data_IF_157042846809
#
_entry.id   IF_157042846809
#
_cell.length_a   1.000
_cell.length_b   1.000
_cell.length_c   1.000
_cell.angle_alpha   90.00
_cell.angle_beta   90.00
_cell.angle_gamma   90.00
#
_symmetry.space_group_name_H-M   'P 1'
#
loop_
_entity.id
_entity.type
_entity.pdbx_description
1 polymer ?
#
# COMPACT_ATOMS: atom_id res chain seq x y z
N UNK A 1 7.60 -14.72 -11.16
CA UNK A 1 6.83 -14.06 -11.96
C UNK A 1 7.46 -12.83 -12.64
N UNK A 2 7.97 -11.73 -11.37
CA UNK A 2 8.28 -10.37 -12.04
C UNK A 2 9.46 -10.83 -12.77
N UNK A 3 11.37 -11.37 -12.20
CA UNK A 3 12.38 -11.79 -13.56
C UNK A 3 11.62 -12.11 -14.57
N UNK A 4 10.87 -13.17 -15.01
CA UNK A 4 10.61 -13.59 -16.00
C UNK A 4 10.00 -12.62 -16.84
N UNK A 5 8.98 -11.76 -16.51
CA UNK A 5 8.28 -10.57 -17.39
C UNK A 5 9.42 -9.73 -17.86
N UNK A 6 10.10 -9.59 -16.81
CA UNK A 6 11.19 -8.23 -17.09
C UNK A 6 12.37 -8.95 -17.91
N UNK A 7 12.94 -10.21 -17.97
CA UNK A 7 13.76 -11.17 -19.07
C UNK A 7 13.04 -10.60 -20.55
N UNK A 8 11.95 -11.20 -20.52
CA UNK A 8 10.84 -11.00 -22.11
C UNK A 8 10.82 -9.47 -22.35
N UNK A 9 11.15 -8.68 -21.86
CA UNK A 9 10.69 -6.77 -22.20
C UNK A 9 9.41 -6.46 -21.76
N UNK A 10 8.72 -7.10 -20.84
CA UNK A 10 7.55 -6.53 -20.60
C UNK A 10 7.92 -5.65 -18.93
N UNK A 11 7.17 -4.90 -19.24
CA UNK A 11 6.70 -4.32 -17.81
C UNK A 11 5.34 -4.88 -16.92
N UNK A 12 6.10 -4.86 -15.77
CA UNK A 12 5.30 -5.83 -14.62
C UNK A 12 5.11 -5.20 -13.31
N UNK A 13 4.24 -5.21 -12.76
CA UNK A 13 4.01 -4.71 -11.22
C UNK A 13 2.86 -6.37 -10.76
N UNK A 14 3.65 -6.82 -9.68
CA UNK A 14 3.43 -7.41 -8.85
C UNK A 14 2.95 -7.35 -7.35
N UNK A 15 2.00 -7.59 -6.80
CA UNK A 15 1.52 -7.65 -5.49
C UNK A 15 1.91 -8.86 -4.74
N UNK A 16 3.08 -9.52 -3.86
CA UNK A 16 3.08 -10.33 -2.70
C UNK A 16 2.56 -9.81 -1.85
N UNK A 17 2.50 -11.15 -0.73
CA UNK A 17 2.08 -11.40 0.38
C UNK A 17 2.52 -9.90 1.54
N UNK A 18 2.14 -10.29 2.69
CA UNK A 18 2.06 -9.38 3.43
C UNK A 18 1.99 -9.87 4.66
N UNK A 19 2.58 -9.07 5.92
CA UNK A 19 2.88 -9.29 7.42
C UNK A 19 2.25 -7.65 8.24
N UNK A 20 1.15 -7.99 8.44
CA UNK A 20 0.95 -6.17 8.81
C UNK A 20 1.04 -6.55 10.42
N UNK A 21 1.45 -5.20 10.93
CA UNK A 21 1.38 -4.59 12.42
C UNK A 21 0.24 -3.69 12.79
N UNK A 22 0.41 -3.48 14.00
CA UNK A 22 -0.38 -2.15 14.71
C UNK A 22 0.54 -2.13 16.18
N UNK A 23 0.83 -1.12 16.06
CA UNK A 23 1.35 -0.52 17.29
C UNK A 23 0.75 0.19 18.33
N UNK A 24 0.02 -0.12 19.25
CA UNK A 24 -0.72 0.23 20.48
C UNK A 24 0.22 0.59 21.90
N UNK A 25 -0.02 2.21 21.65
CA UNK A 25 0.43 2.96 22.64
C UNK A 25 -0.20 2.81 23.93
N UNK A 26 0.39 3.07 24.95
CA UNK A 26 -1.01 2.78 26.37
C UNK A 26 -1.70 4.26 26.44
N UNK A 27 -1.69 4.80 25.72
CA UNK A 27 -2.95 6.10 25.66
C UNK A 27 -4.12 5.95 24.44
N UNK A 28 -3.78 4.69 24.15
CA UNK A 28 -4.99 4.04 22.96
C UNK A 28 -6.09 4.52 23.98
N UNK A 29 -7.41 4.44 22.84
CA UNK A 29 -8.70 4.12 23.30
C UNK A 29 -8.86 2.48 23.49
N UNK A 30 -9.04 1.87 24.68
CA UNK A 30 -8.76 0.42 24.96
C UNK A 30 -9.73 0.10 24.02
N UNK A 31 -11.11 0.53 24.51
CA UNK A 31 -12.80 -0.35 23.72
C UNK A 31 -12.27 -0.14 22.13
N UNK A 32 -11.91 1.10 21.51
CA UNK A 32 -12.29 1.10 19.77
C UNK A 32 -11.02 0.44 19.65
N UNK A 33 -9.87 0.67 19.62
CA UNK A 33 -8.63 -0.47 19.62
C UNK A 33 -8.65 -1.83 19.55
N UNK A 34 -9.52 -2.68 20.38
CA UNK A 34 -9.67 -3.78 20.67
C UNK A 34 -10.58 -4.25 19.71
N UNK A 35 -11.73 -3.39 19.54
CA UNK A 35 -12.65 -3.66 18.47
C UNK A 35 -11.99 -3.58 17.06
N UNK A 36 -11.27 -2.89 16.78
CA UNK A 36 -10.61 -2.69 15.59
C UNK A 36 -9.25 -3.62 15.61
N UNK A 37 -8.76 -4.47 16.72
CA UNK A 37 -7.78 -5.47 16.46
C UNK A 37 -8.80 -6.96 15.96
N UNK A 38 -9.76 -7.27 16.72
CA UNK A 38 -10.98 -7.89 16.36
C UNK A 38 -11.33 -7.87 14.83
N UNK A 39 -11.77 -7.04 14.16
CA UNK A 39 -12.21 -6.67 12.88
C UNK A 39 -11.01 -7.08 11.80
N UNK A 40 -10.35 -6.59 12.17
CA UNK A 40 -9.01 -6.43 11.53
C UNK A 40 -8.17 -7.61 11.62
N UNK A 41 -7.87 -8.27 12.47
CA UNK A 41 -7.13 -9.67 12.63
C UNK A 41 -7.92 -11.01 12.26
N UNK A 42 -9.33 -11.28 12.55
CA UNK A 42 -10.07 -12.06 12.12
C UNK A 42 -11.28 -12.41 10.63
N UNK A 43 -11.44 -11.08 10.81
CA UNK A 43 -12.22 -10.62 9.21
C UNK A 43 -11.41 -11.34 8.30
N UNK A 44 -12.40 -11.73 7.44
CA UNK A 44 -12.26 -12.82 6.53
C UNK A 44 -11.78 -14.09 6.62
N UNK A 45 -11.67 -14.53 7.35
CA UNK A 45 -11.06 -15.45 8.17
C UNK A 45 -9.52 -15.43 8.35
N UNK A 46 -8.65 -14.02 8.21
CA UNK A 46 -7.58 -13.77 8.10
C UNK A 46 -7.28 -13.87 7.08
N UNK A 47 -7.62 -14.03 5.70
CA UNK A 47 -7.53 -14.49 4.08
C UNK A 47 -7.63 -13.01 3.60
N UNK A 48 -6.79 -11.54 4.03
CA UNK A 48 -6.50 -10.82 3.29
C UNK A 48 -5.40 -10.14 3.33
N UNK A 49 -4.49 -9.79 2.41
CA UNK A 49 -3.51 -9.18 2.35
C UNK A 49 -3.48 -7.76 3.19
N UNK A 50 -4.42 -7.50 3.71
CA UNK A 50 -4.43 -6.41 4.66
C UNK A 50 -4.89 -6.85 5.88
N UNK A 51 -5.12 -7.97 5.89
CA UNK A 51 -5.58 -8.54 7.33
C UNK A 51 -4.40 -8.01 8.35
N UNK A 52 -4.86 -7.43 9.81
CA UNK A 52 -3.76 -7.20 11.08
C UNK A 52 -3.37 -8.82 11.43
N UNK A 53 -1.92 -9.12 11.07
CA UNK A 53 -1.53 -10.10 11.63
C UNK A 53 -0.66 -10.52 12.90
N UNK A 54 0.00 -8.77 13.21
CA UNK A 54 0.69 -8.95 14.59
C UNK A 54 0.11 -7.07 15.06
N UNK A 55 0.45 -7.50 16.59
CA UNK A 55 -0.11 -6.85 17.46
C UNK A 55 1.59 -5.99 18.51
N UNK A 56 1.62 -5.02 18.39
CA UNK A 56 3.26 -4.95 19.00
C UNK A 56 2.36 -3.42 20.25
N UNK A 57 2.59 -4.40 21.54
CA UNK A 57 2.23 -3.80 22.54
C UNK A 57 3.37 -2.78 23.62
N UNK A 58 3.41 -1.48 23.06
CA UNK A 58 4.22 -0.14 23.88
C UNK A 58 4.07 -0.62 25.17
N UNK A 59 4.81 -1.24 25.98
CA UNK A 59 4.61 -1.04 27.97
C UNK A 59 3.81 -2.06 28.15
N UNK A 60 3.75 -3.30 27.17
CA UNK A 60 3.53 -4.80 27.55
C UNK A 60 1.67 -4.89 27.21
N UNK A 61 1.69 -6.04 27.03
CA UNK A 61 0.32 -6.84 26.68
C UNK A 61 -0.82 -6.75 27.52
N UNK A 62 -0.37 -7.37 29.09
CA UNK A 62 -1.05 -8.00 29.60
C UNK A 62 -2.24 -7.30 30.31
N UNK A 63 -2.53 -6.05 30.04
CA UNK A 63 -3.87 -4.87 30.57
C UNK A 63 -4.87 -5.27 29.65
N UNK A 64 -4.12 -5.06 27.67
CA UNK A 64 -5.01 -6.02 26.88
C UNK A 64 -5.63 -7.48 26.35
N UNK A 65 -4.83 -8.24 27.09
CA UNK A 65 -5.22 -9.94 26.39
C UNK A 65 -6.49 -10.03 27.27
N UNK A 66 -7.09 -10.24 27.79
CA UNK A 66 -8.53 -10.74 28.71
C UNK A 66 -9.39 -10.03 27.48
N UNK A 67 -9.11 -8.57 27.61
CA UNK A 67 -10.55 -7.98 26.96
C UNK A 67 -10.28 -8.26 25.73
N UNK A 68 -8.98 -8.65 25.00
CA UNK A 68 -8.77 -9.19 23.34
C UNK A 68 -9.24 -10.39 23.17
N UNK A 69 -9.42 -11.32 24.61
CA UNK A 69 -10.09 -12.80 24.31
C UNK A 69 -11.21 -12.54 24.00
N UNK A 70 -12.05 -11.89 25.26
CA UNK A 70 -13.48 -11.54 25.27
C UNK A 70 -14.26 -11.39 24.24
N UNK A 71 -13.39 -10.46 22.89
CA UNK A 71 -13.91 -10.05 21.66
C UNK A 71 -13.89 -11.34 20.85
N UNK A 72 -12.61 -11.70 20.70
CA UNK A 72 -12.44 -12.55 19.63
C UNK A 72 -13.22 -14.31 19.90
N UNK A 73 -13.34 -14.38 21.26
CA UNK A 73 -14.68 -15.30 21.85
C UNK A 73 -16.01 -15.38 21.31
N UNK A 74 -16.26 -13.80 21.11
CA UNK A 74 -17.50 -13.21 20.74
C UNK A 74 -18.05 -14.11 19.12
N UNK A 75 -16.45 -13.71 18.37
CA UNK A 75 -17.20 -14.17 17.18
C UNK A 75 -17.75 -15.56 16.58
N UNK A 76 -18.77 -15.52 16.19
CA UNK A 76 -19.68 -16.56 15.10
C UNK A 76 -18.72 -17.25 14.21
N UNK A 77 -18.19 -18.61 14.66
CA UNK A 77 -17.40 -19.28 13.26
C UNK A 77 -18.31 -19.95 12.39
N UNK A 78 -18.64 -19.95 11.11
CA UNK A 78 -20.11 -20.34 10.73
C UNK A 78 -19.90 -20.52 9.26
N UNK A 79 -20.81 -21.16 8.15
CA UNK A 79 -20.77 -21.10 6.78
C UNK A 79 -20.89 -19.58 6.06
N UNK A 80 -20.54 -19.03 5.34
CA UNK A 80 -20.76 -17.55 4.63
C UNK A 80 -21.50 -17.73 4.68
N UNK A 81 -22.54 -18.06 3.99
CA UNK A 81 -24.23 -17.71 3.62
C UNK A 81 -25.31 -17.53 4.82
N UNK A 82 -24.42 -17.67 5.90
CA UNK A 82 -25.48 -17.48 7.25
C UNK A 82 -25.02 -15.94 7.71
N UNK A 83 -26.06 -15.18 7.71
CA UNK A 83 -25.85 -13.48 8.20
C UNK A 83 -24.95 -13.00 9.28
N UNK A 84 -25.32 -14.23 10.30
CA UNK A 84 -24.73 -14.21 11.43
C UNK A 84 -23.11 -14.76 11.54
N UNK A 85 -22.87 -15.18 10.59
CA UNK A 85 -21.23 -15.42 10.57
C UNK A 85 -20.04 -14.17 10.82
N UNK A 86 -19.54 -13.92 11.97
CA UNK A 86 -18.51 -13.10 11.57
C UNK A 86 -16.86 -13.96 10.91
N UNK A 87 -17.14 -15.54 10.74
CA UNK A 87 -15.53 -16.00 10.68
C UNK A 87 -16.38 -16.95 9.60
N UNK A 88 -15.50 -17.26 8.05
CA UNK A 88 -15.83 -18.38 7.43
C UNK A 88 -14.78 -19.20 7.71
N UNK A 89 -14.85 -20.20 6.69
CA UNK A 89 -14.20 -21.32 6.26
C UNK A 89 -12.68 -20.60 6.02
N UNK A 90 -11.53 -21.06 5.84
CA UNK A 90 -10.18 -20.89 5.24
C UNK A 90 -10.21 -21.83 3.96
N UNK A 91 -9.67 -21.60 3.01
CA UNK A 91 -10.26 -21.76 1.54
C UNK A 91 -9.80 -23.40 1.17
N UNK A 92 -9.10 -24.17 1.64
CA UNK A 92 -8.92 -25.59 1.54
C UNK A 92 -8.04 -25.72 2.49
N UNK A 93 -8.30 -27.45 2.62
CA UNK A 93 -7.27 -28.06 3.81
C UNK A 93 -6.15 -27.97 3.80
N UNK A 94 -5.25 -27.57 3.05
CA UNK A 94 -4.06 -27.32 2.86
C UNK A 94 -3.55 -26.03 3.71
N UNK A 95 -4.75 -24.73 3.53
CA UNK A 95 -4.41 -23.64 4.49
C UNK A 95 -4.78 -24.39 5.67
N UNK A 96 -5.94 -24.95 6.04
CA UNK A 96 -6.35 -25.01 7.20
C UNK A 96 -4.85 -25.91 7.96
N UNK A 97 -4.00 -26.92 7.44
CA UNK A 97 -3.10 -27.31 7.91
C UNK A 97 -1.97 -26.73 7.83
N UNK A 98 -1.53 -25.64 7.27
CA UNK A 98 -0.28 -24.94 7.55
C UNK A 98 -0.78 -23.99 8.69
N UNK A 99 -2.03 -22.79 8.64
CA UNK A 99 -2.47 -22.17 9.80
C UNK A 99 -1.85 -23.31 10.87
N UNK A 100 -2.39 -24.39 11.21
CA UNK A 100 -2.19 -25.35 12.01
C UNK A 100 -1.01 -25.73 12.42
N UNK A 101 -0.35 -25.80 11.61
CA UNK A 101 1.30 -25.85 11.64
C UNK A 101 1.95 -24.90 12.12
N UNK A 102 1.88 -23.62 11.79
CA UNK A 102 2.86 -22.30 12.15
C UNK A 102 2.01 -22.26 13.61
N UNK A 103 0.58 -22.07 13.65
CA UNK A 103 0.98 -22.10 15.27
C UNK A 103 1.15 -22.95 16.53
N UNK A 104 1.45 -24.31 16.14
CA UNK A 104 1.91 -24.99 16.82
C UNK A 104 3.64 -25.10 16.90
N UNK A 105 4.57 -24.63 15.68
CA UNK A 105 5.48 -24.30 15.50
C UNK A 105 5.67 -22.81 16.74
N UNK A 106 5.02 -21.69 16.77
CA UNK A 106 4.81 -20.75 17.34
C UNK A 106 4.72 -21.29 18.89
N UNK A 107 3.74 -22.15 19.63
CA UNK A 107 3.78 -22.54 20.87
C UNK A 107 5.23 -23.65 20.97
N UNK A 108 5.66 -24.40 20.42
CA UNK A 108 7.00 -24.89 20.72
C UNK A 108 8.16 -24.04 21.01
N UNK A 109 7.66 -22.96 20.06
CA UNK A 109 9.06 -21.86 20.17
C UNK A 109 8.76 -21.09 21.33
N UNK A 110 8.06 -21.39 22.54
CA UNK A 110 8.16 -20.60 23.67
C UNK A 110 6.46 -19.73 23.75
N UNK A 111 6.01 -19.37 22.64
CA UNK A 111 4.58 -18.66 22.79
C UNK A 111 3.73 -18.78 23.13
N UNK A 112 2.99 -18.22 23.92
CA UNK A 112 1.70 -18.44 24.86
C UNK A 112 0.51 -18.52 24.15
N UNK A 113 -0.09 -19.27 24.22
CA UNK A 113 -1.50 -19.51 23.30
C UNK A 113 -2.50 -19.06 24.15
N UNK A 114 -3.38 -18.01 23.96
CA UNK A 114 -4.65 -17.54 25.09
C UNK A 114 -5.35 -17.52 24.18
N UNK A 115 -5.91 -17.80 23.10
CA UNK A 115 -6.74 -18.78 22.50
C UNK A 115 -6.74 -19.72 21.44
N UNK A 116 -7.44 -20.45 21.33
CA UNK A 116 -6.98 -21.80 20.54
C UNK A 116 -8.12 -22.49 19.91
N UNK A 117 -8.22 -21.70 18.78
CA UNK A 117 -9.48 -22.23 17.53
C UNK A 117 -9.05 -23.26 16.63
N UNK A 118 -7.89 -23.70 16.42
CA UNK A 118 -7.57 -25.16 15.97
C UNK A 118 -8.52 -26.21 15.21
N UNK A 119 -9.08 -26.14 16.71
CA UNK A 119 -10.14 -27.59 16.79
C UNK A 119 -11.93 -27.17 17.06
N UNK A 120 -12.01 -26.06 16.03
CA UNK A 120 -13.37 -25.69 16.13
C UNK A 120 -14.48 -26.34 14.96
N UNK A 121 -15.44 -26.72 15.82
CA UNK A 121 -16.55 -27.74 15.48
C UNK A 121 -17.67 -26.93 14.89
N UNK A 122 -17.77 -26.70 13.63
CA UNK A 122 -19.14 -26.06 12.85
C UNK A 122 -20.25 -27.37 12.66
N UNK A 123 -21.19 -27.12 13.61
CA UNK A 123 -22.31 -28.06 13.60
C UNK A 123 -22.91 -28.32 11.75
N UNK A 124 -23.17 -29.22 11.37
CA UNK A 124 -23.72 -29.81 10.19
C UNK A 124 -22.62 -29.94 8.77
N UNK A 125 -21.22 -29.20 9.57
CA UNK A 125 -20.17 -28.73 8.34
C UNK A 125 -19.24 -29.07 9.15
N UNK A 126 -18.97 -30.66 9.79
CA UNK A 126 -17.70 -31.04 10.66
C UNK A 126 -16.85 -31.33 9.95
N UNK A 127 -16.27 -31.45 8.43
CA UNK A 127 -15.47 -31.58 7.11
C UNK A 127 -15.10 -30.36 6.61
N UNK A 128 -15.38 -29.53 7.40
CA UNK A 128 -15.42 -28.22 6.95
C UNK A 128 -13.89 -27.57 7.59
N UNK A 129 -13.27 -26.74 6.27
CA UNK A 129 -12.02 -25.68 6.60
C UNK A 129 -12.71 -24.57 7.59
N UNK A 130 -12.59 -25.08 8.73
CA UNK A 130 -12.60 -24.15 9.60
C UNK A 130 -11.43 -24.02 10.52
N UNK A 131 -11.49 -22.87 10.63
CA UNK A 131 -10.41 -22.60 12.06
C UNK A 131 -10.79 -20.86 12.75
N UNK A 132 -11.53 -21.24 13.88
CA UNK A 132 -11.56 -20.47 15.19
C UNK A 132 -10.73 -19.35 14.98
N UNK A 133 -10.94 -18.34 15.19
CA UNK A 133 -10.18 -16.98 16.43
C UNK A 133 -8.33 -18.14 17.02
N UNK A 134 -7.79 -17.68 16.76
CA UNK A 134 -6.32 -17.85 17.46
C UNK A 134 -5.72 -16.70 18.02
N UNK A 135 -5.33 -16.98 19.19
CA UNK A 135 -4.13 -15.38 19.79
C UNK A 135 -3.24 -16.57 20.54
N UNK A 136 -1.80 -15.34 19.88
CA UNK A 136 0.03 -16.15 20.57
C UNK A 136 0.09 -14.43 21.29
N UNK A 137 0.64 -14.66 22.12
CA UNK A 137 1.21 -13.58 22.74
C UNK A 137 2.88 -14.18 23.30
N UNK A 138 3.58 -13.41 23.76
CA UNK A 138 4.80 -13.44 24.09
C UNK A 138 5.64 -14.10 22.80
N UNK A 139 5.13 -13.31 21.50
CA UNK A 139 5.72 -13.46 20.12
C UNK A 139 7.05 -12.86 19.91
N UNK A 140 7.87 -13.38 19.27
CA UNK A 140 9.36 -12.49 19.23
C UNK A 140 9.94 -12.86 17.60
N UNK A 141 10.64 -11.72 17.32
CA UNK A 141 10.84 -11.78 15.46
C UNK A 141 12.02 -12.85 15.46
N UNK A 142 12.19 -13.36 16.38
CA UNK A 142 12.68 -14.64 15.64
C UNK A 142 12.04 -16.13 15.74
N UNK A 143 10.67 -16.02 16.29
CA UNK A 143 9.78 -17.08 15.95
C UNK A 143 9.28 -17.40 14.52
N UNK A 144 9.41 -18.65 13.83
CA UNK A 144 8.87 -19.16 12.19
C UNK A 144 7.77 -18.56 12.35
N UNK A 145 6.42 -18.93 13.41
CA UNK A 145 4.85 -17.96 13.23
C UNK A 145 4.89 -16.69 12.87
N UNK A 146 6.28 -15.91 13.11
CA UNK A 146 6.12 -14.39 12.98
C UNK A 146 7.24 -14.52 11.60
N UNK A 147 8.10 -14.94 11.22
CA UNK A 147 8.06 -14.79 9.92
C UNK A 147 7.43 -15.28 8.70
N UNK A 148 7.00 -16.19 8.49
CA UNK A 148 6.14 -16.48 8.48
C UNK A 148 4.81 -16.34 7.93
N UNK A 149 4.09 -15.50 6.55
CA UNK A 149 2.46 -14.65 6.34
C UNK A 149 1.56 -16.19 6.99
N UNK A 150 0.53 -15.90 7.69
CA UNK A 150 -0.61 -16.80 8.22
C UNK A 150 -1.69 -16.39 8.20
N UNK A 151 -1.89 -17.23 6.56
CA UNK A 151 -3.03 -16.67 5.98
C UNK A 151 -4.31 -17.48 6.46
N UNK A 152 -4.78 -16.94 8.04
CA UNK A 152 -5.57 -17.40 8.61
C UNK A 152 -6.21 -16.83 10.00
N UNK A 153 -7.39 -17.02 10.66
CA UNK A 153 -8.30 -16.30 11.65
C UNK A 153 -6.94 -16.33 12.92
N UNK A 154 -5.26 -15.59 12.72
CA UNK A 154 -4.37 -15.49 13.47
C UNK A 154 -3.91 -14.52 14.21
N UNK A 155 -3.69 -13.71 15.10
CA UNK A 155 -2.90 -12.63 16.00
C UNK A 155 -2.56 -13.27 16.79
N UNK A 156 -0.81 -12.20 16.45
CA UNK A 156 0.32 -12.16 17.01
C UNK A 156 0.53 -11.58 17.89
N UNK A 157 0.28 -11.43 19.13
CA UNK A 157 0.67 -10.20 20.17
C UNK A 157 2.06 -10.14 20.28
N UNK A 158 2.88 -9.44 20.23
CA UNK A 158 4.26 -8.76 20.51
C UNK A 158 4.45 -7.83 21.75
N UNK A 159 5.36 -7.54 22.31
CA UNK A 159 6.03 -6.44 23.25
C UNK A 159 6.99 -5.31 22.82
N UNK A 160 6.94 -4.35 23.13
CA UNK A 160 8.08 -3.51 23.11
C UNK A 160 7.91 -2.45 24.32
N UNK A 161 9.27 -1.53 24.53
CA UNK A 161 9.44 -1.30 25.99
C UNK A 161 8.97 0.31 25.51
N UNK A 162 9.42 0.83 23.75
CA UNK A 162 9.85 2.23 23.81
C UNK A 162 8.46 2.26 21.94
N UNK A 163 7.90 3.50 21.92
CA UNK A 163 7.69 3.40 20.32
C UNK A 163 8.50 3.09 18.91
N UNK A 164 9.69 3.74 19.14
CA UNK A 164 11.11 3.54 18.60
C UNK A 164 11.42 2.11 18.20
N UNK A 165 11.25 1.14 19.70
CA UNK A 165 11.68 -0.63 19.52
C UNK A 165 10.47 -0.79 18.52
N UNK A 166 9.29 -0.49 19.17
CA UNK A 166 8.17 -1.00 18.28
C UNK A 166 8.44 -0.36 16.65
N UNK A 167 8.73 1.01 16.23
CA UNK A 167 9.14 0.81 15.02
C UNK A 167 9.83 0.22 14.35
N UNK A 168 10.72 -0.39 14.69
CA UNK A 168 12.25 -0.94 14.49
C UNK A 168 11.87 -2.42 14.49
N UNK A 169 10.98 -2.46 15.16
CA UNK A 169 10.45 -4.48 14.89
C UNK A 169 9.60 -4.29 13.70
N UNK A 170 8.76 -3.64 13.78
CA UNK A 170 8.01 -3.30 12.08
C UNK A 170 8.79 -3.19 11.00
N UNK A 171 9.78 -1.96 10.90
CA UNK A 171 11.11 -2.24 9.97
C UNK A 171 11.65 -2.91 9.60
N UNK A 172 11.92 -3.89 10.68
CA UNK A 172 13.16 -5.18 10.57
C UNK A 172 11.68 -6.28 9.72
N UNK A 173 10.76 -6.04 9.47
CA UNK A 173 10.38 -7.19 9.18
C UNK A 173 10.08 -7.40 7.58
N UNK A 174 10.52 -8.36 6.85
CA UNK A 174 10.59 -8.39 5.40
C UNK A 174 9.41 -7.61 4.25
N UNK A 175 8.46 -7.47 5.45
CA UNK A 175 7.18 -7.19 3.99
C UNK A 175 7.00 -5.56 4.39
N UNK A 176 6.75 -5.03 3.78
CA UNK A 176 6.48 -3.53 3.84
C UNK A 176 5.05 -2.93 3.06
N UNK A 177 3.67 -3.82 3.81
CA UNK A 177 2.80 -3.36 3.55
C UNK A 177 2.21 -2.48 3.80
N UNK A 178 1.32 -3.01 5.02
CA UNK A 178 0.67 -1.87 5.96
C UNK A 178 0.83 -2.29 7.45
N UNK A 179 1.00 -0.62 8.33
CA UNK A 179 1.84 -0.70 9.41
C UNK A 179 0.37 0.18 10.11
N UNK A 180 -0.13 0.35 11.23
CA UNK A 180 -0.85 1.24 12.29
C UNK A 180 -0.38 1.23 13.32
N UNK A 181 -1.18 3.11 13.87
CA UNK A 181 -0.79 2.84 15.08
C UNK A 181 -2.00 3.62 15.96
N UNK A 182 -2.21 2.90 17.11
CA UNK A 182 -3.38 3.65 17.64
C UNK A 182 -2.64 4.11 18.99
N UNK A 183 -3.07 5.68 18.81
CA UNK A 183 -2.73 6.57 20.14
C UNK A 183 -3.51 7.67 20.43
N UNK A 184 -3.29 8.43 21.20
CA UNK A 184 -4.64 10.11 21.60
C UNK A 184 -2.86 11.09 21.12
N UNK A 185 -2.05 10.90 21.40
CA UNK A 185 -0.96 11.62 21.02
C UNK A 185 -0.84 12.09 19.50
N UNK A 186 -0.54 12.97 19.40
CA UNK A 186 -0.18 13.49 17.65
C UNK A 186 1.02 13.85 17.97
N UNK A 187 2.27 14.09 18.43
CA UNK A 187 3.83 13.72 18.55
C UNK A 187 4.47 11.97 18.13
N UNK A 188 3.15 11.35 18.81
CA UNK A 188 3.55 9.87 18.79
C UNK A 188 2.73 9.30 17.36
N UNK A 189 1.60 10.01 17.19
CA UNK A 189 1.36 9.66 15.54
C UNK A 189 2.27 10.19 14.36
N UNK A 190 2.70 11.71 15.09
CA UNK A 190 3.92 11.93 13.27
C UNK A 190 5.28 11.41 13.06
N UNK A 191 5.53 10.68 14.49
CA UNK A 191 6.53 10.08 14.37
C UNK A 191 7.00 8.83 13.30
N UNK A 192 5.25 8.13 14.11
CA UNK A 192 5.31 7.02 13.22
C UNK A 192 5.43 7.04 11.65
N UNK A 193 4.32 8.05 11.80
CA UNK A 193 4.14 8.03 10.08
C UNK A 193 5.02 8.91 9.16
N UNK A 194 6.28 9.37 10.38
CA UNK A 194 7.70 9.65 9.01
C UNK A 194 8.85 8.73 9.46
N UNK A 195 8.78 7.67 10.39
CA UNK A 195 9.85 6.84 10.68
C UNK A 195 9.68 5.02 10.06
N UNK A 196 7.83 4.83 10.19
CA UNK A 196 7.95 3.46 9.41
C UNK A 196 7.89 3.43 7.95
N UNK A 197 8.67 2.30 6.91
CA UNK A 197 8.68 1.92 5.93
C UNK A 197 7.67 1.17 5.43
N UNK A 198 6.70 1.08 6.25
CA UNK A 198 5.28 0.43 5.47
C UNK A 198 4.83 1.03 4.38
N UNK A 199 4.34 0.76 3.19
CA UNK A 199 3.57 1.34 2.06
C UNK A 199 2.19 2.23 2.47
N UNK A 200 1.49 1.22 3.43
CA UNK A 200 0.33 2.04 3.75
C UNK A 200 0.70 2.48 5.41
N UNK A 201 0.15 3.40 5.39
CA UNK A 201 0.36 4.17 7.11
C UNK A 201 -1.56 4.53 7.44
N UNK A 202 -1.39 3.43 8.75
CA UNK A 202 -3.05 3.91 9.27
C UNK A 202 -2.63 4.72 11.00
N UNK A 203 -3.51 5.90 11.22
CA UNK A 203 -3.44 6.26 12.74
C UNK A 203 -5.20 6.18 13.08
N UNK A 204 -5.20 5.18 14.11
CA UNK A 204 -5.84 4.36 14.54
C UNK A 204 -7.02 4.26 13.72
N UNK A 205 -6.18 3.69 12.52
CA UNK A 205 -7.14 2.95 11.46
C UNK A 205 -6.25 1.91 11.48
N UNK A 206 -6.90 0.42 11.72
CA UNK A 206 -6.22 -0.84 11.52
C UNK A 206 -5.92 -1.37 10.36
N UNK A 207 -7.07 -0.98 9.28
CA UNK A 207 -6.54 -1.80 7.94
C UNK A 207 -6.73 -0.11 7.29
N UNK A 208 -5.33 0.31 6.42
CA UNK A 208 -5.31 1.67 6.15
C UNK A 208 -5.50 1.65 4.33
N UNK A 209 -6.16 0.56 4.00
CA UNK A 209 -6.57 0.46 2.81
C UNK A 209 -6.91 1.79 1.84
N UNK A 210 -6.03 2.35 0.54
CA UNK A 210 -6.18 3.57 0.08
C UNK A 210 -7.93 3.73 -0.62
N UNK A 211 -8.38 4.61 -1.19
CA UNK A 211 -9.63 5.01 -2.34
C UNK A 211 -9.21 4.58 -3.20
N UNK A 212 -9.87 4.27 -3.98
CA UNK A 212 -9.60 4.01 -5.71
C UNK A 212 -8.90 4.80 -6.43
N UNK A 213 -8.90 6.20 -6.26
CA UNK A 213 -8.53 6.89 -6.41
C UNK A 213 -6.74 7.30 -6.28
N UNK A 214 -6.46 6.48 -5.08
CA UNK A 214 -4.82 6.59 -4.43
C UNK A 214 -4.56 5.40 -4.78
N UNK A 215 -2.74 5.69 -5.12
CA UNK A 215 -2.00 3.68 -5.51
C UNK A 215 -2.48 3.31 -4.12
N UNK A 216 -2.43 1.95 -4.46
CA UNK A 216 -2.80 0.76 -3.60
C UNK A 216 -0.63 0.59 -3.49
N UNK A 217 -0.27 0.89 -2.09
CA UNK A 217 1.50 0.99 -1.97
C UNK A 217 1.67 -0.13 -1.19
N UNK A 218 2.60 -1.03 -1.66
CA UNK A 218 3.22 -1.79 -0.51
C UNK A 218 5.07 -1.80 -1.10
N UNK A 219 5.44 -1.29 -0.22
CA UNK A 219 7.13 -1.74 0.03
C UNK A 219 7.85 -3.22 -0.28
N UNK A 220 9.14 -3.43 -0.45
CA UNK A 220 10.27 -4.60 0.16
C UNK A 220 9.59 -5.38 -0.79
N UNK A 221 9.69 -6.48 0.41
CA UNK A 221 9.13 -7.79 -0.27
C UNK A 221 7.63 -7.98 -0.69
N UNK A 222 6.87 -6.88 -0.29
CA UNK A 222 5.46 -7.15 -0.75
C UNK A 222 4.84 -6.18 -2.31
N UNK A 223 5.87 -5.92 -2.77
CA UNK A 223 5.58 -5.20 -3.55
C UNK A 223 6.66 -5.67 -4.89
N UNK A 224 6.34 -5.88 -6.01
CA UNK A 224 7.51 -5.84 -6.90
C UNK A 224 6.98 -5.12 -8.36
N UNK A 225 7.97 -3.87 -8.50
CA UNK A 225 7.35 -3.32 -9.97
C UNK A 225 7.65 -1.66 -9.58
N UNK A 226 7.80 -0.88 -10.13
CA UNK A 226 8.14 0.67 -10.36
C UNK A 226 6.78 1.66 -9.52
N UNK A 227 5.44 0.78 -10.83
CA UNK A 227 4.18 1.58 -10.51
C UNK A 227 3.53 0.74 -9.66
N UNK A 228 2.60 1.36 -8.26
CA UNK A 228 1.95 0.76 -7.43
C UNK A 228 0.10 0.91 -8.22
N UNK A 229 -0.33 -0.23 -7.94
CA UNK A 229 -1.68 -0.49 -8.57
C UNK A 229 -2.99 0.74 -7.95
N UNK A 230 -3.77 0.78 -9.24
CA UNK A 230 -4.92 1.83 -9.01
C UNK A 230 -4.07 3.17 -8.75
N UNK A 231 -5.11 3.88 -8.89
CA UNK A 231 -5.10 5.53 -8.62
C UNK A 231 -4.21 5.93 -9.99
N UNK A 232 -3.50 7.16 -10.03
CA UNK A 232 -2.42 7.66 -11.06
C UNK A 232 -1.50 6.95 -11.48
N UNK A 233 -0.91 5.93 -10.66
CA UNK A 233 -0.05 5.23 -11.17
C UNK A 233 -0.14 3.93 -12.55
N UNK A 234 -1.23 3.98 -11.98
CA UNK A 234 -2.32 2.50 -12.80
C UNK A 234 -2.38 3.35 -14.40
N UNK A 235 -2.35 4.69 -14.11
CA UNK A 235 -2.98 5.06 -15.37
C UNK A 235 -1.55 4.78 -16.34
N UNK A 236 -0.32 5.35 -15.47
CA UNK A 236 1.02 5.48 -15.65
C UNK A 236 1.63 3.88 -15.99
N UNK A 237 1.30 2.90 -15.38
CA UNK A 237 1.74 1.70 -15.97
C UNK A 237 0.77 1.01 -17.29
N UNK A 238 -0.81 1.74 -17.24
CA UNK A 238 -0.98 0.87 -18.46
C UNK A 238 -0.99 1.77 -19.60
N UNK A 239 -0.07 3.04 -19.55
CA UNK A 239 0.03 4.19 -20.95
C UNK A 239 1.86 3.98 -21.30
N UNK A 240 1.64 5.01 -22.13
CA UNK A 240 3.14 5.29 -22.43
C UNK A 240 3.34 6.34 -22.84
N UNK A 241 4.21 7.09 -22.44
CA UNK A 241 4.86 8.46 -22.93
C UNK A 241 4.74 8.79 -24.24
N UNK A 242 4.36 10.05 -24.87
CA UNK A 242 4.77 10.15 -26.34
C UNK A 242 5.24 11.34 -26.11
N UNK A 243 6.18 12.16 -26.47
CA UNK A 243 6.33 13.42 -26.45
C UNK A 243 6.42 13.44 -28.41
N UNK A 244 5.81 14.36 -28.57
CA UNK A 244 5.37 15.20 -29.91
C UNK A 244 6.17 16.35 -29.50
N UNK A 245 6.93 16.81 -30.84
CA UNK A 245 6.87 18.54 -31.30
C UNK A 245 6.73 18.39 -32.32
N UNK A 246 5.96 19.44 -32.69
CA UNK A 246 5.72 20.15 -34.28
C UNK A 246 6.22 21.46 -34.46
N UNK A 247 6.84 21.59 -35.86
CA UNK A 247 6.96 22.74 -36.30
C UNK A 247 6.76 22.85 -37.75
N UNK A 248 6.29 23.92 -38.21
CA UNK A 248 5.66 23.93 -39.55
C UNK A 248 6.09 25.32 -40.20
N UNK A 249 7.17 25.59 -41.06
CA UNK A 249 7.58 26.49 -41.23
C UNK A 249 7.43 26.65 -42.41
N UNK A 250 6.63 26.47 -42.93
CA UNK A 250 5.84 27.30 -44.15
C UNK A 250 4.13 27.73 -43.57
N UNK A 251 4.57 29.50 -43.11
CA UNK A 251 3.16 29.62 -43.50
C UNK A 251 3.13 30.75 -44.42
N UNK A 252 3.09 30.38 -45.63
CA UNK A 252 2.89 31.34 -46.76
C UNK A 252 1.77 31.63 -46.99
N UNK A 253 0.67 32.38 -46.03
CA UNK A 253 -0.61 32.85 -46.48
C UNK A 253 0.15 33.52 -48.06
N UNK A 254 -0.27 33.14 -48.82
CA UNK A 254 -0.20 33.63 -50.20
C UNK A 254 -0.87 35.43 -49.37
N UNK A 255 0.26 36.50 -49.11
CA UNK A 255 -0.01 38.00 -48.91
C UNK A 255 1.12 38.31 -48.55
N UNK A 256 2.17 39.09 -49.13
CA UNK A 256 3.40 39.58 -49.60
C UNK A 256 3.17 40.80 -48.41
N UNK A 257 3.80 40.46 -46.83
CA UNK A 257 3.73 41.61 -45.95
C UNK A 257 5.39 41.61 -46.02
N UNK A 258 5.75 42.97 -46.51
CA UNK A 258 7.30 43.27 -46.53
C UNK A 258 7.85 43.20 -44.92
N UNK A 259 8.61 42.46 -45.07
CA UNK A 259 9.60 42.43 -43.38
C UNK A 259 10.61 43.74 -44.28
N UNK A 260 10.04 44.76 -43.61
CA UNK A 260 11.59 45.89 -43.08
C UNK A 260 11.92 45.36 -42.04
N UNK A 261 13.75 45.41 -42.91
CA UNK A 261 14.63 44.70 -41.78
C UNK A 261 15.05 46.01 -41.06
N UNK A 262 15.01 45.49 -39.72
CA UNK A 262 15.51 45.99 -38.47
C UNK A 262 17.05 46.74 -38.85
N UNK A 263 17.14 47.95 -38.93
CA UNK A 263 18.58 48.48 -39.17
C UNK A 263 19.78 47.73 -38.09
N UNK A 264 20.85 47.13 -38.96
CA UNK A 264 22.19 46.62 -38.88
C UNK A 264 22.71 47.51 -37.77
N UNK A 265 22.61 48.46 -36.90
CA UNK A 265 22.89 49.63 -36.15
C UNK A 265 22.55 49.13 -34.64
N UNK A 266 22.75 49.01 -33.74
CA UNK A 266 22.57 48.92 -32.61
C UNK A 266 24.21 48.27 -32.02
N UNK A 267 25.06 49.37 -32.00
CA UNK A 267 26.03 49.68 -31.57
C UNK A 267 25.38 50.02 -29.84
N UNK A 268 25.64 49.19 -28.48
CA UNK A 268 25.43 49.28 -27.54
C UNK A 268 26.55 50.05 -27.08
N UNK A 269 26.36 51.69 -26.70
CA UNK A 269 27.60 52.26 -26.50
C UNK A 269 28.38 52.28 -25.16
N UNK A 270 27.90 51.21 -24.13
CA UNK A 270 28.25 51.05 -22.60
C UNK A 270 28.09 49.08 -22.70
N UNK A 271 29.31 48.22 -23.28
CA UNK A 271 29.94 47.33 -23.26
C UNK A 271 29.70 46.27 -21.94
N UNK A 272 27.89 46.05 -22.18
CA UNK A 272 27.75 44.94 -21.10
C UNK A 272 26.73 43.96 -22.04
N UNK A 273 27.77 42.76 -22.21
CA UNK A 273 27.00 41.75 -22.78
C UNK A 273 25.71 41.78 -21.72
N UNK A 274 24.33 41.43 -22.41
CA UNK A 274 23.34 40.80 -21.48
C UNK A 274 23.17 39.07 -21.94
N UNK A 275 23.94 38.37 -20.94
CA UNK A 275 23.96 37.40 -20.76
C UNK A 275 22.72 37.18 -20.11
N UNK A 276 21.60 36.00 -20.97
CA UNK A 276 20.55 35.23 -20.33
C UNK A 276 20.84 35.00 -18.71
N UNK A 277 20.49 35.19 -17.44
CA UNK A 277 20.83 34.44 -16.65
C UNK A 277 20.48 33.08 -16.02
N UNK A 278 21.66 32.27 -16.02
CA UNK A 278 21.68 30.81 -16.11
C UNK A 278 21.44 30.84 -13.90
N UNK A 279 20.04 30.44 -14.12
CA UNK A 279 20.31 30.16 -12.41
C UNK A 279 21.30 28.67 -12.15
N UNK A 280 22.19 29.12 -11.25
CA UNK A 280 23.24 28.20 -10.79
C UNK A 280 22.39 27.68 -10.16
N UNK A 281 22.09 26.07 -9.77
CA UNK A 281 22.04 25.54 -8.33
C UNK A 281 23.04 25.19 -7.81
N UNK A 282 23.60 24.78 -6.95
CA UNK A 282 24.53 24.49 -6.38
C UNK A 282 24.64 22.75 -6.04
N UNK A 283 25.61 22.08 -7.03
CA UNK A 283 25.64 20.64 -6.88
C UNK A 283 26.44 20.98 -5.80
N UNK A 284 25.88 20.12 -4.57
CA UNK A 284 27.38 19.99 -3.56
C UNK A 284 27.21 18.14 -3.53
N UNK A 285 28.21 17.52 -4.69
CA UNK A 285 28.95 16.82 -4.22
C UNK A 285 29.96 16.74 -5.40
N UNK A 286 31.20 17.08 -4.60
CA UNK A 286 32.47 16.76 -5.18
C UNK A 286 33.52 16.73 -4.22
N UNK A 287 33.18 15.26 -3.76
CA UNK A 287 35.00 14.98 -3.47
C UNK A 287 34.84 12.95 -3.75
N UNK A 288 35.89 12.76 -5.35
CA UNK A 288 36.68 11.80 -5.32
C UNK A 288 37.15 11.38 -6.61
N UNK A 289 37.93 11.40 -7.29
CA UNK A 289 38.64 10.34 -8.01
C UNK A 289 39.41 10.62 -9.00
N UNK A 290 40.09 10.60 -9.39
CA UNK A 290 40.81 10.59 -10.24
C UNK A 290 40.82 9.48 -11.93
N UNK A 291 40.95 9.50 -13.10
CA UNK A 291 41.57 9.00 -14.34
C UNK A 291 40.95 7.41 -14.88
N UNK A 292 40.33 7.98 -16.54
CA UNK A 292 40.63 7.03 -17.24
C UNK A 292 40.15 7.65 -18.52
N UNK A 293 40.08 7.53 -19.28
CA UNK A 293 40.03 7.09 -21.11
C UNK A 293 40.75 6.33 -21.32
N UNK A 294 40.03 5.39 -22.40
CA UNK A 294 39.80 5.28 -23.37
C UNK A 294 38.96 4.51 -23.94
N UNK A 295 38.86 5.09 -25.57
CA UNK A 295 37.92 4.59 -26.68
C UNK A 295 38.10 2.80 -27.00
N UNK A 296 37.09 1.99 -26.82
CA UNK A 296 37.14 1.16 -27.62
C UNK A 296 35.29 0.72 -28.29
N UNK A 297 35.83 0.61 -29.72
CA UNK A 297 34.57 0.49 -30.64
C UNK A 297 33.65 -0.84 -30.32
N UNK A 298 32.47 -0.08 -30.23
CA UNK A 298 31.25 -1.41 -29.72
C UNK A 298 30.34 -1.20 -31.44
N UNK A 299 30.40 -1.97 -32.21
CA UNK A 299 29.71 -2.64 -33.08
C UNK A 299 28.32 -2.98 -32.68
N UNK A 300 27.69 -2.37 -33.61
CA UNK A 300 26.07 -2.79 -33.33
C UNK A 300 25.99 -3.62 -34.32
N UNK A 301 25.40 -4.73 -33.54
CA UNK A 301 24.91 -6.06 -34.13
C UNK A 301 23.42 -5.96 -34.56
N UNK A 302 23.04 -5.99 -36.32
CA UNK A 302 22.06 -5.70 -37.00
C UNK A 302 21.26 -7.00 -36.57
N UNK A 303 20.72 -6.84 -35.94
CA UNK A 303 19.01 -7.76 -34.93
C UNK A 303 17.89 -7.07 -36.22
N UNK A 304 16.72 -7.93 -36.75
CA UNK A 304 15.65 -7.76 -36.95
C UNK A 304 15.11 -6.59 -36.57
N UNK A 305 14.54 -5.46 -37.05
CA UNK A 305 13.28 -4.48 -36.35
C UNK A 305 12.35 -5.12 -36.47
N UNK A 306 11.50 -5.50 -34.72
CA UNK A 306 9.73 -5.84 -34.65
C UNK A 306 9.08 -4.25 -34.84
N UNK A 307 9.06 -4.37 -36.04
CA UNK A 307 7.65 -2.77 -35.94
C UNK A 307 6.45 -3.73 -35.48
N UNK A 308 6.63 -3.26 -34.65
CA UNK A 308 5.09 -2.77 -33.73
C UNK A 308 3.68 -1.92 -34.90
N UNK A 309 2.66 -2.23 -34.96
CA UNK A 309 1.88 -1.42 -36.08
C UNK A 309 1.08 -0.43 -34.76
N UNK A 310 0.92 0.71 -35.13
CA UNK A 310 1.09 1.81 -34.52
C UNK A 310 -0.30 1.91 -35.21
N UNK A 311 -1.25 2.55 -34.13
CA UNK A 311 -2.52 2.48 -34.26
C UNK A 311 -2.52 4.10 -34.21
N UNK A 312 -3.10 4.99 -35.26
CA UNK A 312 -3.39 6.58 -35.26
C UNK A 312 -4.54 6.67 -34.34
N UNK A 313 -4.34 7.61 -33.74
CA UNK A 313 -5.09 8.21 -32.93
C UNK A 313 -5.49 9.42 -33.76
N UNK A 314 -6.74 9.28 -34.75
CA UNK A 314 -6.91 10.50 -35.18
C UNK A 314 -7.14 11.85 -34.14
N UNK A 315 -6.58 12.60 -34.32
CA UNK A 315 -6.44 13.86 -33.84
C UNK A 315 -8.07 14.71 -33.67
N UNK A 316 -9.00 14.41 -32.64
CA UNK A 316 -9.91 15.19 -32.43
C UNK A 316 -9.32 16.37 -31.77
N UNK A 317 -10.46 17.43 -31.94
CA UNK A 317 -10.52 19.01 -31.58
C UNK A 317 -9.95 19.06 -30.12
N UNK A 318 -8.74 20.03 -30.29
CA UNK A 318 -8.91 20.81 -28.69
C UNK A 318 -10.40 21.56 -27.96
N UNK A 319 -10.41 20.79 -27.25
CA UNK A 319 -11.37 21.09 -25.84
C UNK A 319 -10.89 22.22 -25.07
N UNK A 320 -11.25 23.48 -25.12
CA UNK A 320 -10.61 24.18 -23.92
C UNK A 320 -11.22 23.83 -22.89
N UNK A 321 -10.42 23.98 -21.95
CA UNK A 321 -10.92 23.82 -20.17
C UNK A 321 -11.56 25.08 -19.62
N UNK A 322 -12.77 25.26 -20.20
CA UNK A 322 -13.81 26.51 -19.79
C UNK A 322 -15.12 25.83 -19.47
N UNK A 323 -14.98 25.55 -18.15
CA UNK A 323 -16.61 25.40 -17.50
C UNK A 323 -16.99 24.15 -18.18
N UNK A 324 -17.23 22.97 -17.19
CA UNK A 324 -19.26 22.50 -17.09
C UNK A 324 -19.01 21.91 -15.64
N UNK A 325 -18.72 22.60 -14.47
CA UNK A 325 -19.78 21.79 -13.42
C UNK A 325 -21.21 21.79 -13.93
N UNK A 326 -21.93 20.86 -13.96
CA UNK A 326 -22.99 19.99 -14.40
C UNK A 326 -23.29 18.83 -14.81
N UNK A 327 -23.87 18.04 -13.95
CA UNK A 327 -24.42 16.68 -14.47
C UNK A 327 -23.75 15.33 -14.07
N UNK A 328 -22.97 14.72 -12.76
CA UNK A 328 -23.61 13.30 -12.38
C UNK A 328 -24.28 13.14 -11.11
N UNK A 329 -26.11 13.19 -11.84
CA UNK A 329 -26.94 12.61 -10.79
C UNK A 329 -26.56 11.16 -10.94
N UNK A 330 -26.35 10.39 -9.88
CA UNK A 330 -26.42 9.52 -9.02
C UNK A 330 -28.58 9.23 -8.63
N UNK A 331 -29.10 7.91 -9.36
CA UNK A 331 -30.70 7.55 -9.28
C UNK A 331 -30.74 6.86 -8.00
N UNK A 332 -30.25 7.51 -6.85
CA UNK A 332 -30.45 7.26 -5.45
C UNK A 332 -30.48 8.59 -4.82
N UNK A 333 -30.08 9.29 -5.02
CA UNK A 333 -30.29 10.83 -4.07
C UNK A 333 -29.39 11.01 -2.90
N UNK A 334 -28.57 10.23 -2.32
CA UNK A 334 -27.91 10.14 -1.31
C UNK A 334 -26.41 10.74 -1.68
N UNK A 335 -25.56 11.88 -1.04
CA UNK A 335 -24.33 11.96 -1.48
C UNK A 335 -23.20 11.18 -0.19
N UNK A 336 -21.92 10.30 -0.69
CA UNK A 336 -21.43 9.98 0.39
C UNK A 336 -20.67 11.16 1.24
N UNK A 337 -20.57 12.33 1.37
CA UNK A 337 -19.96 13.26 1.33
C UNK A 337 -20.90 14.37 2.88
N UNK A 338 -21.96 13.77 2.92
CA UNK A 338 -23.04 14.91 4.02
C UNK A 338 -23.49 13.97 4.84
N UNK A 339 -23.05 13.26 5.87
CA UNK A 339 -23.80 12.14 6.31
C UNK A 339 -22.12 11.50 7.62
N UNK A 340 -20.94 12.78 7.65
CA UNK A 340 -19.98 12.81 8.76
C UNK A 340 -19.96 13.66 9.76
N UNK A 341 -21.14 14.27 9.68
CA UNK A 341 -21.79 15.19 10.77
C UNK A 341 -22.69 14.78 11.82
N UNK A 342 -22.63 13.62 12.03
CA UNK A 342 -23.54 12.52 13.09
C UNK A 342 -22.73 11.79 13.67
N UNK A 343 -22.32 11.69 14.82
CA UNK A 343 -21.53 10.59 15.97
C UNK A 343 -22.26 9.50 16.29
N UNK A 344 -22.88 8.95 15.29
CA UNK A 344 -23.46 7.54 15.38
C UNK A 344 -22.63 6.89 15.05
N UNK A 345 -21.93 5.95 16.47
CA UNK A 345 -21.18 4.96 16.34
C UNK A 345 -22.13 3.64 16.07
N UNK A 346 -22.49 3.76 15.15
CA UNK A 346 -23.00 2.11 14.38
C UNK A 346 -21.57 1.34 13.75
N UNK A 347 -21.74 -0.04 14.81
CA UNK A 347 -20.73 -1.26 14.76
C UNK A 347 -20.54 -1.93 13.59
N UNK A 348 -21.78 -1.76 12.78
CA UNK A 348 -21.99 -2.71 11.82
C UNK A 348 -21.80 -2.15 10.25
N UNK A 349 -20.88 -0.25 11.04
CA UNK A 349 -20.84 -0.23 9.58
C UNK A 349 -19.08 -0.18 9.02
N UNK A 350 -18.24 -0.51 10.24
CA UNK A 350 -17.01 -0.70 10.32
C UNK A 350 -17.17 -2.41 9.38
N UNK A 351 -18.05 -3.20 9.80
CA UNK A 351 -18.24 -5.11 9.50
C UNK A 351 -18.38 -4.61 7.79
N UNK A 352 -19.18 -3.58 7.37
CA UNK A 352 -19.28 -3.77 6.06
C UNK A 352 -18.30 -2.79 5.20
N UNK A 353 -17.87 -2.38 5.63
CA UNK A 353 -16.75 -1.21 4.35
C UNK A 353 -15.42 -2.16 4.68
N UNK A 354 -14.85 -3.01 5.82
CA UNK A 354 -14.21 -4.30 5.81
C UNK A 354 -14.51 -5.66 5.10
N UNK A 355 -15.60 -5.23 4.98
CA UNK A 355 -16.08 -6.66 3.91
C UNK A 355 -16.15 -6.87 2.85
N UNK A 356 -15.28 -5.45 2.20
CA UNK A 356 -15.05 -5.67 0.50
C UNK A 356 -13.87 -5.38 0.12
#
# INVERSE_FOLDING_TARGET
MHARASSNGKRVQSNIGAKNHAIVMPDANMGATLDALAAAGFGGAGQRCTTLNTVVFVGGSKSWEEKLLERAKALKVNVGTDTDTDIGPVINKTAKENVNRLVQVGINAGARLILDGRHIEVPKYEMGNFVGPIILSDVTDGMECYKEEITGPVLLCMQAGSLEEAIAIVNRNRYGFGASIFTKNGASARKFQTEIEAGQVGVNVPVPAPLPFFAFTGTEASFSGDLNFHGKTGVDFYTQMKTVNQQWKDFRIDDEVPLEMLPNNFQSSDGTSLLLPTHNFPNTDDERGHLASPSDNLECDNGPSFTMPHKDFQTGEAVSLGLQLRDFQNSDGVSPALLMSDGSQDPKFLTHFLNW
#
